data_IF_831040426156
#
_entry.id   IF_831040426156
#
_cell.length_a   1.000
_cell.length_b   1.000
_cell.length_c   1.000
_cell.angle_alpha   90.00
_cell.angle_beta   90.00
_cell.angle_gamma   90.00
#
_symmetry.space_group_name_H-M   'P 1'
#
loop_
_entity.id
_entity.type
_entity.pdbx_description
1 polymer ?
#
# COMPACT_ATOMS: atom_id res chain seq x y z
N UNK A 1 18.30 -4.52 15.80
CA UNK A 1 17.26 -3.35 16.09
C UNK A 1 15.78 -4.71 16.07
N UNK A 2 14.85 -4.21 16.93
CA UNK A 2 13.65 -4.71 15.74
C UNK A 2 13.10 -4.39 14.61
N UNK A 3 12.65 -5.37 13.95
CA UNK A 3 12.18 -5.43 11.99
C UNK A 3 10.97 -4.58 12.50
N UNK A 4 10.25 -3.60 11.64
CA UNK A 4 9.01 -3.00 12.04
C UNK A 4 8.41 -3.01 10.34
N UNK A 5 7.19 -3.55 11.01
CA UNK A 5 6.24 -4.02 9.80
C UNK A 5 5.17 -2.71 9.85
N UNK A 6 4.89 -2.31 8.85
CA UNK A 6 3.74 -1.44 8.12
C UNK A 6 2.41 -2.25 7.48
N UNK A 7 1.21 -2.67 8.32
CA UNK A 7 0.62 -2.96 7.89
C UNK A 7 -0.59 -2.01 7.51
N UNK A 8 -1.03 -2.33 6.18
CA UNK A 8 -2.08 -0.98 5.43
C UNK A 8 -3.39 -1.82 4.92
N UNK A 9 -4.70 -1.22 5.42
CA UNK A 9 -5.61 -2.12 4.30
C UNK A 9 -6.46 -0.96 3.87
N UNK A 10 -6.70 -1.09 2.60
CA UNK A 10 -7.63 0.23 1.91
C UNK A 10 -9.30 0.21 1.75
N UNK A 11 -9.25 -1.20 1.71
CA UNK A 11 -10.61 -1.60 1.08
C UNK A 11 -11.65 -1.32 1.90
N UNK A 12 -12.98 -0.40 1.50
CA UNK A 12 -14.08 -0.26 1.83
C UNK A 12 -15.49 -1.27 2.18
N UNK A 13 -14.79 -2.14 2.27
CA UNK A 13 -15.51 -3.51 2.67
C UNK A 13 -15.56 -4.31 4.07
N UNK A 14 -14.82 -3.35 4.60
CA UNK A 14 -14.29 -3.49 6.36
C UNK A 14 -14.55 -5.52 6.52
N UNK A 15 -14.80 -6.06 7.18
CA UNK A 15 -14.52 -7.61 7.35
C UNK A 15 -14.94 -8.49 6.35
N UNK A 16 -15.70 -7.88 5.31
CA UNK A 16 -16.11 -8.95 4.35
C UNK A 16 -15.09 -8.84 2.92
N UNK A 17 -14.20 -8.20 3.28
CA UNK A 17 -12.89 -7.51 1.99
C UNK A 17 -11.94 -9.10 2.15
N UNK A 18 -12.37 -9.91 1.11
CA UNK A 18 -10.26 -10.92 1.06
C UNK A 18 -9.70 -10.03 0.91
N UNK A 19 -9.36 -9.09 0.78
CA UNK A 19 -7.50 -8.40 0.25
C UNK A 19 -7.11 -8.04 1.86
N UNK A 20 -8.44 -7.51 2.94
CA UNK A 20 -7.55 -7.79 4.23
C UNK A 20 -7.84 -8.98 5.10
N UNK A 21 -8.55 -10.22 4.61
CA UNK A 21 -8.12 -10.78 5.33
C UNK A 21 -6.96 -11.72 4.76
N UNK A 22 -6.51 -11.59 3.28
CA UNK A 22 -5.48 -11.75 3.00
C UNK A 22 -3.95 -11.27 4.01
N UNK A 23 -3.87 -9.77 3.77
CA UNK A 23 -2.97 -8.81 4.42
C UNK A 23 -2.83 -9.13 6.04
N UNK A 24 -3.86 -9.61 6.61
CA UNK A 24 -3.69 -10.24 8.21
C UNK A 24 -2.99 -11.45 8.08
N UNK A 25 -3.54 -12.66 7.05
CA UNK A 25 -2.44 -13.84 6.90
C UNK A 25 -1.58 -13.38 6.79
N UNK A 26 -0.95 -12.41 6.28
CA UNK A 26 0.22 -12.65 5.32
C UNK A 26 1.04 -11.33 6.69
N UNK A 27 0.64 -10.72 7.63
CA UNK A 27 1.19 -10.12 8.76
C UNK A 27 1.40 -11.41 9.69
N UNK A 28 0.10 -12.14 10.26
CA UNK A 28 0.25 -13.34 10.99
C UNK A 28 1.43 -13.89 10.72
N UNK A 29 1.88 -14.86 9.16
CA UNK A 29 2.78 -15.65 8.86
C UNK A 29 3.93 -15.17 9.31
N UNK A 30 4.44 -13.60 8.70
CA UNK A 30 5.59 -12.81 8.70
C UNK A 30 6.00 -12.84 10.54
N UNK A 31 4.99 -12.11 11.37
CA UNK A 31 5.15 -12.46 12.52
C UNK A 31 5.00 -13.69 13.55
N UNK A 32 5.06 -15.06 12.81
CA UNK A 32 5.87 -16.18 13.66
C UNK A 32 6.94 -16.74 12.60
N UNK A 33 7.08 -16.19 11.44
CA UNK A 33 8.46 -16.64 11.34
C UNK A 33 9.68 -15.15 11.67
N UNK A 34 9.22 -14.23 12.65
CA UNK A 34 9.75 -13.11 12.68
C UNK A 34 9.58 -12.52 13.98
N UNK A 35 10.92 -13.54 14.93
CA UNK A 35 11.12 -13.11 16.06
C UNK A 35 10.65 -11.33 16.63
N UNK A 36 9.91 -10.73 17.28
CA UNK A 36 10.03 -9.56 17.91
C UNK A 36 9.41 -8.22 16.93
N UNK A 37 9.25 -8.75 15.35
CA UNK A 37 8.41 -8.12 14.55
C UNK A 37 7.02 -6.99 15.30
N UNK A 38 7.64 -5.86 15.13
CA UNK A 38 7.16 -4.49 15.60
C UNK A 38 6.09 -4.18 14.58
N UNK A 39 4.80 -4.41 14.97
CA UNK A 39 3.49 -4.17 13.97
C UNK A 39 2.77 -2.83 13.93
N UNK A 40 2.79 -1.59 12.97
CA UNK A 40 2.12 -0.70 12.98
C UNK A 40 0.66 -1.09 12.15
N UNK A 41 -0.65 -1.00 12.26
CA UNK A 41 -1.76 -0.59 11.57
C UNK A 41 -2.39 0.59 11.43
N UNK A 42 -2.74 0.63 9.83
CA UNK A 42 -3.36 1.79 9.55
C UNK A 42 -4.30 1.41 8.68
N UNK A 43 -5.89 1.61 8.96
CA UNK A 43 -6.92 0.95 7.90
C UNK A 43 -7.08 2.81 7.60
N UNK A 44 -6.84 2.61 6.16
CA UNK A 44 -7.41 3.94 5.31
C UNK A 44 -8.37 4.37 5.06
N UNK A 45 -9.58 3.28 5.26
CA UNK A 45 -11.03 3.09 4.79
C UNK A 45 -11.77 3.45 5.75
N UNK A 46 -10.83 3.51 7.29
CA UNK A 46 -11.64 3.56 8.10
C UNK A 46 -11.15 5.28 9.24
N UNK A 47 -9.98 5.17 8.44
CA UNK A 47 -9.26 6.79 8.59
C UNK A 47 -9.01 7.37 7.81
N UNK A 48 -9.58 7.85 6.87
CA UNK A 48 -9.01 8.01 5.32
C UNK A 48 -8.06 9.32 5.55
N UNK A 49 -7.24 9.50 5.12
CA UNK A 49 -6.20 10.66 4.80
C UNK A 49 -6.90 11.41 3.59
N UNK A 50 -6.87 12.98 4.02
CA UNK A 50 -8.15 13.96 3.03
C UNK A 50 -6.57 13.72 1.73
N UNK A 51 -7.22 13.96 0.90
CA UNK A 51 -6.68 14.29 -0.56
C UNK A 51 -5.78 15.50 -0.58
N UNK A 52 -4.55 15.10 -1.32
CA UNK A 52 -3.51 16.29 -1.27
C UNK A 52 -4.29 17.34 -1.70
N UNK A 53 -4.23 18.78 -0.82
CA UNK A 53 -4.60 20.07 -1.73
C UNK A 53 -3.54 20.79 -2.02
N UNK A 54 -3.72 22.10 -2.82
CA UNK A 54 -3.05 22.98 -3.56
C UNK A 54 -2.23 23.70 -2.43
N UNK A 55 -2.71 23.86 -1.13
CA UNK A 55 -2.19 24.64 0.18
C UNK A 55 -1.42 23.53 0.75
N UNK A 56 -1.89 22.53 1.00
CA UNK A 56 -0.70 21.31 1.51
C UNK A 56 0.87 21.48 1.08
N UNK A 57 0.13 21.17 -0.46
CA UNK A 57 1.44 21.01 -1.15
C UNK A 57 2.39 22.21 -1.21
N UNK A 58 1.98 23.74 -1.16
CA UNK A 58 2.06 24.66 -1.05
C UNK A 58 3.23 24.93 0.19
N UNK A 59 2.46 24.58 1.03
CA UNK A 59 2.79 24.71 2.53
C UNK A 59 4.04 23.78 2.78
N UNK A 60 3.93 22.30 1.99
CA UNK A 60 5.07 21.44 2.25
C UNK A 60 6.95 21.87 1.48
N UNK A 61 6.34 22.64 0.39
CA UNK A 61 7.41 23.40 -0.52
C UNK A 61 7.70 24.88 0.11
N UNK A 62 7.36 25.45 1.15
CA UNK A 62 8.06 26.16 1.47
C UNK A 62 7.02 27.68 1.32
N UNK A 63 6.44 27.53 0.19
CA UNK A 63 5.40 28.36 -0.22
C UNK A 63 4.11 28.89 -0.10
N UNK A 64 3.91 28.13 1.30
CA UNK A 64 2.17 28.78 1.83
C UNK A 64 2.91 28.82 3.47
N UNK A 65 2.76 30.02 4.17
CA UNK A 65 2.43 30.30 5.65
C UNK A 65 1.67 29.77 6.54
N UNK A 66 1.75 28.29 6.84
CA UNK A 66 0.50 27.95 7.15
C UNK A 66 0.20 28.02 8.89
N UNK A 67 0.89 29.14 9.58
CA UNK A 67 1.08 28.96 10.93
C UNK A 67 -0.29 29.59 11.47
N UNK A 68 -1.16 29.92 10.71
CA UNK A 68 -2.71 30.75 10.67
C UNK A 68 -4.08 30.05 10.43
N UNK A 69 -3.65 29.05 9.48
CA UNK A 69 -4.43 27.63 9.00
C UNK A 69 -4.06 26.34 9.85
N UNK A 70 -4.99 26.17 10.85
CA UNK A 70 -5.05 25.31 11.67
C UNK A 70 -5.77 23.58 10.22
N UNK A 71 -5.85 23.98 9.67
CA UNK A 71 -6.35 22.65 9.17
C UNK A 71 -5.55 22.18 8.17
N UNK A 72 -4.86 23.16 7.23
CA UNK A 72 -3.62 22.67 6.69
C UNK A 72 -2.46 22.35 7.73
N UNK A 73 -2.41 22.88 9.08
CA UNK A 73 -1.24 22.66 9.80
C UNK A 73 -1.22 21.28 10.27
N UNK A 74 -2.50 20.79 10.76
CA UNK A 74 -3.15 19.79 10.82
C UNK A 74 -3.02 18.19 9.86
N UNK A 75 -3.20 18.74 8.38
CA UNK A 75 -3.38 17.89 7.36
C UNK A 75 -1.47 17.38 6.89
N UNK A 76 -0.74 18.52 6.77
CA UNK A 76 0.64 18.74 7.14
C UNK A 76 1.64 17.57 8.33
N UNK A 77 0.58 17.57 9.45
CA UNK A 77 1.37 16.57 10.40
C UNK A 77 1.01 15.79 10.17
N UNK A 78 -0.54 15.26 9.75
CA UNK A 78 -0.59 13.59 9.64
C UNK A 78 -0.26 12.95 8.58
N UNK A 79 0.30 13.99 7.82
CA UNK A 79 0.82 13.26 6.05
C UNK A 79 2.54 13.48 6.92
N UNK A 80 3.15 14.04 7.39
CA UNK A 80 4.67 13.86 8.21
C UNK A 80 4.19 12.48 8.58
N UNK A 81 3.09 12.47 9.92
CA UNK A 81 3.46 11.08 10.57
C UNK A 81 3.43 9.77 9.44
N UNK A 82 2.34 9.83 8.73
CA UNK A 82 2.32 8.89 7.48
C UNK A 82 3.81 8.57 7.12
N UNK A 83 3.95 9.92 6.13
CA UNK A 83 5.60 9.36 6.10
C UNK A 83 6.56 8.38 6.55
N UNK A 84 6.85 9.13 7.94
CA UNK A 84 7.69 8.59 9.00
C UNK A 84 7.58 7.17 9.60
N UNK A 85 6.15 6.78 9.41
CA UNK A 85 5.78 5.42 9.64
C UNK A 85 5.97 4.38 8.40
N UNK A 86 6.14 4.70 6.99
CA UNK A 86 6.90 4.61 5.69
C UNK A 86 7.88 4.35 5.97
N UNK A 87 8.93 5.52 6.08
CA UNK A 87 10.28 5.65 6.23
C UNK A 87 10.88 4.57 7.33
N UNK A 88 10.36 4.60 8.35
CA UNK A 88 10.95 3.73 9.18
C UNK A 88 10.53 2.35 9.52
N UNK A 89 9.53 2.07 8.60
CA UNK A 89 9.39 0.49 8.34
C UNK A 89 10.46 0.00 7.31
N UNK A 90 10.85 -1.60 7.84
CA UNK A 90 11.19 -2.51 6.86
C UNK A 90 10.42 -3.51 5.85
N UNK A 91 9.19 -3.33 6.33
CA UNK A 91 8.03 -4.30 5.93
C UNK A 91 7.21 -3.42 5.54
N UNK A 92 6.01 -2.99 4.15
CA UNK A 92 5.14 -3.21 4.32
C UNK A 92 4.44 -3.54 3.51
N UNK A 93 3.01 -4.32 4.32
CA UNK A 93 1.83 -5.04 3.67
C UNK A 93 1.09 -4.12 3.76
N UNK A 94 0.07 -4.41 2.25
CA UNK A 94 -0.98 -3.76 1.68
C UNK A 94 -2.43 -4.43 1.22
N UNK A 95 -3.18 -4.58 1.72
CA UNK A 95 -4.56 -5.02 1.42
C UNK A 95 -5.06 -3.95 0.75
N UNK A 96 -5.31 -4.69 -1.08
CA UNK A 96 -5.75 -3.95 -1.51
C UNK A 96 -7.24 -4.49 -2.64
N UNK A 97 -8.33 -3.62 -2.42
CA UNK A 97 -9.34 -3.84 -2.89
C UNK A 97 -9.58 -3.46 -4.16
N UNK A 98 -10.09 -4.04 -5.79
CA UNK A 98 -9.55 -4.03 -6.63
C UNK A 98 -11.18 -3.13 -7.17
N UNK A 99 -11.10 -2.01 -7.36
CA UNK A 99 -12.36 -0.88 -7.87
C UNK A 99 -11.94 -0.18 -8.94
N UNK A 100 -13.18 -0.26 -10.19
CA UNK A 100 -13.02 0.29 -11.52
C UNK A 100 -11.47 0.28 -11.66
N UNK A 101 -11.25 -0.90 -11.98
CA UNK A 101 -9.58 -1.27 -12.58
C UNK A 101 -9.05 -0.43 -12.08
N UNK A 102 -8.57 -0.05 -10.88
CA UNK A 102 -7.60 0.54 -10.07
C UNK A 102 -7.46 0.31 -8.64
N UNK A 103 -6.83 0.88 -8.05
CA UNK A 103 -6.85 1.25 -6.62
C UNK A 103 -7.41 1.54 -5.71
N UNK A 104 -8.13 1.53 -4.47
CA UNK A 104 -8.67 2.36 -3.65
C UNK A 104 -8.37 3.94 -3.35
N UNK A 105 -8.63 4.93 -3.56
CA UNK A 105 -8.67 6.12 -3.68
C UNK A 105 -8.24 6.43 -2.19
N UNK A 106 -8.63 5.89 -1.41
CA UNK A 106 -7.59 6.11 0.14
C UNK A 106 -6.53 5.37 -0.11
N UNK A 107 -5.48 4.74 -0.81
CA UNK A 107 -4.50 3.87 -0.98
C UNK A 107 -3.58 5.11 -1.79
N UNK A 108 -4.33 5.72 -2.69
CA UNK A 108 -3.91 6.99 -3.77
C UNK A 108 -3.53 8.01 -2.46
N UNK A 109 -4.44 8.24 -1.88
CA UNK A 109 -4.02 9.20 -1.14
C UNK A 109 -2.63 9.18 -0.06
N UNK A 110 -2.87 7.64 0.45
CA UNK A 110 -1.51 7.00 0.98
C UNK A 110 -0.27 7.61 0.55
N UNK A 111 -0.53 7.47 -0.90
CA UNK A 111 0.80 7.05 -2.14
C UNK A 111 1.40 9.26 -1.98
N UNK A 112 -0.19 9.36 -2.46
CA UNK A 112 0.71 10.81 -2.51
C UNK A 112 1.20 11.57 -1.18
N UNK A 113 0.90 11.13 -0.37
CA UNK A 113 1.69 11.75 1.00
C UNK A 113 3.06 10.92 1.55
N UNK A 114 3.42 9.43 0.58
CA UNK A 114 4.46 8.90 1.24
C UNK A 114 5.97 9.73 -0.41
N UNK A 115 4.96 10.02 -1.12
CA UNK A 115 5.76 10.56 -2.64
C UNK A 115 6.11 12.38 -2.10
N UNK A 116 7.30 11.79 -1.70
CA UNK A 116 7.65 13.51 -1.14
C UNK A 116 9.86 13.55 -1.99
N UNK A 117 9.65 14.48 -2.62
CA UNK A 117 10.87 14.72 -2.80
C UNK A 117 11.41 14.87 -1.96
N UNK A 118 12.97 14.55 -2.37
CA UNK A 118 14.12 14.72 -1.23
C UNK A 118 13.91 13.32 0.18
N UNK A 119 12.98 12.95 0.32
CA UNK A 119 12.96 11.62 1.39
C UNK A 119 12.75 10.65 0.79
N UNK A 120 11.76 10.63 -0.39
CA UNK A 120 11.48 8.90 -0.84
C UNK A 120 11.88 9.15 -2.09
N UNK A 121 12.30 10.09 -3.04
CA UNK A 121 13.20 10.26 -4.04
C UNK A 121 13.73 11.30 -4.30
N UNK A 122 14.35 11.79 -5.29
CA UNK A 122 15.18 12.98 -5.85
C UNK A 122 15.54 12.68 -7.17
N UNK A 123 15.32 13.78 -7.85
CA UNK A 123 15.68 13.94 -9.21
C UNK A 123 17.58 14.43 -9.25
N UNK A 124 17.71 13.65 -10.30
CA UNK A 124 19.37 13.67 -10.13
C UNK A 124 19.59 14.00 -12.09
N UNK A 125 20.68 14.03 -12.08
CA UNK A 125 21.29 14.32 -13.87
C UNK A 125 20.77 13.12 -14.69
N UNK A 126 20.96 12.00 -13.78
CA UNK A 126 20.46 10.84 -14.94
C UNK A 126 18.59 10.60 -14.77
N UNK A 127 18.20 11.58 -14.11
CA UNK A 127 16.49 11.41 -14.15
C UNK A 127 16.34 11.31 -12.44
N UNK A 128 15.12 10.34 -11.91
CA UNK A 128 14.35 10.38 -11.10
C UNK A 128 15.33 9.27 -10.57
N UNK A 129 15.80 9.41 -9.22
CA UNK A 129 16.27 8.10 -8.17
C UNK A 129 14.76 7.69 -6.51
N UNK A 130 15.14 6.85 -6.82
CA UNK A 130 14.27 6.28 -5.82
C UNK A 130 15.44 6.45 -4.19
N UNK A 131 14.65 6.40 -3.36
CA UNK A 131 16.01 6.50 -1.82
C UNK A 131 15.04 5.72 -1.27
N UNK A 132 13.86 4.83 -1.38
CA UNK A 132 13.07 3.92 -0.47
C UNK A 132 13.90 2.78 -0.71
N UNK A 133 15.37 2.14 -1.19
CA UNK A 133 15.65 0.77 -1.13
C UNK A 133 15.96 -0.67 -0.54
N UNK A 134 15.99 -1.52 0.03
CA UNK A 134 16.29 -1.74 0.78
C UNK A 134 14.56 -2.48 2.13
N UNK A 135 13.72 -1.88 1.28
CA UNK A 135 12.37 -2.34 2.08
C UNK A 135 11.98 -3.08 1.43
N UNK A 136 11.23 -4.27 1.91
CA UNK A 136 9.88 -5.37 1.49
C UNK A 136 8.51 -5.22 0.88
N UNK A 137 8.03 -4.91 0.22
CA UNK A 137 6.53 -4.92 0.03
C UNK A 137 6.22 -5.83 -0.55
N UNK A 138 4.45 -6.26 0.00
CA UNK A 138 4.01 -7.19 -0.04
C UNK A 138 2.38 -6.85 0.00
N UNK A 139 1.86 -6.77 -1.44
CA UNK A 139 0.25 -6.67 -1.94
C UNK A 139 -0.63 -7.36 -1.73
N UNK A 140 -1.47 -7.62 -1.09
CA UNK A 140 -2.89 -8.79 -0.82
C UNK A 140 -3.53 -7.74 -2.07
N UNK A 141 -4.00 -8.46 -3.22
CA UNK A 141 -4.85 -7.62 -4.26
C UNK A 141 -5.92 -8.58 -4.44
N UNK A 142 -7.21 -8.51 -3.81
CA UNK A 142 -8.36 -9.22 -4.78
C UNK A 142 -9.26 -8.55 -5.31
N UNK A 143 -9.91 -9.14 -6.54
CA UNK A 143 -10.46 -8.95 -7.66
C UNK A 143 -11.55 -9.51 -7.72
N UNK A 144 -12.61 -8.95 -8.23
CA UNK A 144 -14.09 -9.84 -8.48
C UNK A 144 -14.30 -10.51 -9.89
N UNK A 145 -13.17 -10.03 -10.82
CA UNK A 145 -13.31 -10.83 -11.81
C UNK A 145 -12.05 -11.21 -11.85
N UNK A 146 -11.63 -12.02 -13.50
CA UNK A 146 -10.34 -12.29 -13.60
C UNK A 146 -9.82 -11.68 -14.64
N UNK A 147 -8.46 -10.71 -14.30
CA UNK A 147 -7.80 -9.74 -14.84
C UNK A 147 -6.03 -9.87 -14.86
N UNK A 148 -5.68 -11.02 -14.88
CA UNK A 148 -4.93 -11.63 -14.99
C UNK A 148 -4.27 -11.99 -16.20
N UNK A 149 -5.73 -12.52 -17.13
CA UNK A 149 -5.95 -13.00 -18.62
C UNK A 149 -7.09 -12.59 -19.44
N UNK A 150 -6.83 -13.02 -20.68
CA UNK A 150 -8.21 -12.91 -21.33
C UNK A 150 -8.33 -11.67 -21.65
N UNK A 151 -10.08 -11.06 -22.19
CA UNK A 151 -10.20 -10.22 -22.94
C UNK A 151 -10.04 -8.69 -21.57
N UNK A 152 -10.20 -9.18 -20.28
CA UNK A 152 -9.76 -7.84 -19.53
C UNK A 152 -8.73 -7.92 -18.69
N UNK A 153 -7.52 -8.53 -18.92
CA UNK A 153 -6.22 -7.96 -18.94
C UNK A 153 -5.86 -6.61 -19.18
N UNK A 154 -6.30 -6.42 -20.13
CA UNK A 154 -6.24 -4.93 -20.56
C UNK A 154 -6.61 -3.56 -19.37
N UNK A 155 -7.30 -4.29 -18.64
CA UNK A 155 -8.20 -3.40 -17.33
C UNK A 155 -7.32 -3.40 -16.42
N UNK A 156 -6.64 -4.07 -15.95
CA UNK A 156 -5.43 -4.06 -14.70
C UNK A 156 -4.38 -2.86 -14.98
N UNK A 157 -5.08 -2.08 -14.02
CA UNK A 157 -4.12 -0.46 -13.80
C UNK A 157 -3.95 -0.91 -12.15
N UNK A 158 -4.20 -1.71 -11.62
CA UNK A 158 -4.32 -1.89 -9.94
C UNK A 158 -2.30 -2.43 -9.57
N UNK A 159 -2.61 -3.09 -10.30
CA UNK A 159 -0.72 -4.05 -10.00
C UNK A 159 0.06 -3.17 -11.20
N UNK A 160 0.00 -2.74 -12.23
CA UNK A 160 0.76 -1.80 -12.65
C UNK A 160 0.93 -0.63 -12.45
N UNK A 161 0.18 -0.20 -11.73
CA UNK A 161 0.06 1.13 -11.26
C UNK A 161 1.06 1.00 -9.86
N UNK A 162 1.11 0.02 -9.22
CA UNK A 162 1.66 -0.42 -7.77
C UNK A 162 3.14 -0.30 -8.21
N UNK A 163 3.53 -1.27 -9.27
CA UNK A 163 4.61 -1.60 -9.77
C UNK A 163 5.43 -0.34 -9.68
N UNK A 164 4.99 0.43 -10.42
CA UNK A 164 5.05 1.19 -11.41
C UNK A 164 6.04 2.63 -9.65
N UNK A 165 4.57 2.91 -9.02
CA UNK A 165 5.38 3.85 -7.93
C UNK A 165 6.48 3.03 -7.07
N UNK A 166 6.00 1.89 -6.24
CA UNK A 166 7.40 1.63 -5.91
C UNK A 166 8.85 1.39 -6.33
N UNK A 167 8.65 1.06 -7.42
CA UNK A 167 9.95 1.19 -8.68
C UNK A 167 10.39 2.57 -8.56
N UNK A 168 9.43 3.31 -9.14
CA UNK A 168 10.19 4.80 -8.41
C UNK A 168 10.41 5.12 -7.39
N UNK A 169 9.95 4.60 -6.32
CA UNK A 169 10.71 5.21 -4.71
C UNK A 169 11.80 4.13 -4.67
N UNK A 170 12.19 3.38 -5.48
CA UNK A 170 13.58 2.37 -5.27
C UNK A 170 13.50 1.78 -4.79
N UNK A 171 12.03 0.84 -4.45
CA UNK A 171 11.53 -0.72 -4.49
C UNK A 171 11.76 -1.87 -5.10
N UNK A 172 12.71 -2.69 -4.61
CA UNK A 172 12.62 -3.90 -5.58
C UNK A 172 12.43 -5.54 -5.10
N UNK A 173 12.02 -4.96 -4.03
CA UNK A 173 11.41 -6.56 -2.96
C UNK A 173 10.29 -6.11 -3.04
N UNK A 174 9.46 -6.28 -3.72
CA UNK A 174 7.97 -6.55 -4.36
C UNK A 174 7.26 -7.60 -4.70
N UNK A 175 6.78 -7.96 -4.05
CA UNK A 175 5.55 -9.12 -4.24
C UNK A 175 3.95 -9.03 -4.53
N UNK A 176 3.13 -9.91 -4.82
CA UNK A 176 1.49 -10.18 -5.21
C UNK A 176 1.38 -11.13 -5.29
N UNK A 177 0.01 -11.05 -3.74
CA UNK A 177 -0.75 -12.14 -3.27
C UNK A 177 -1.72 -11.97 -3.93
N UNK A 178 -2.34 -12.50 -4.53
CA UNK A 178 -3.54 -12.38 -5.97
C UNK A 178 -4.58 -13.24 -5.52
N UNK A 179 -5.84 -12.85 -5.42
CA UNK A 179 -7.02 -13.72 -5.27
C UNK A 179 -8.12 -13.00 -6.48
N UNK A 180 -8.60 -13.52 -7.64
CA UNK A 180 -8.76 -13.32 -8.42
C UNK A 180 -10.49 -13.84 -9.08
N UNK A 181 -11.34 -13.45 -9.55
CA UNK A 181 -12.71 -14.05 -9.45
C UNK A 181 -13.44 -14.50 -8.25
N UNK A 182 -12.97 -13.33 -7.15
CA UNK A 182 -13.72 -13.86 -5.43
C UNK A 182 -15.20 -13.32 -5.87
N UNK A 183 -16.06 -13.04 -7.61
CA UNK A 183 -17.47 -12.38 -7.53
C UNK A 183 -18.12 -13.64 -8.53
N UNK A 184 -17.19 -14.39 -8.82
CA UNK A 184 -17.38 -15.47 -9.79
C UNK A 184 -18.23 -16.76 -8.97
N UNK A 185 -18.99 -16.53 -7.88
CA UNK A 185 -19.69 -17.71 -7.45
C UNK A 185 -18.92 -18.25 -6.32
N UNK A 186 -19.25 -19.22 -4.91
CA UNK A 186 -18.84 -19.51 -3.69
C UNK A 186 -17.70 -20.32 -4.11
N UNK A 187 -17.67 -21.42 -4.78
CA UNK A 187 -16.38 -22.03 -4.97
C UNK A 187 -15.00 -21.50 -5.80
N UNK A 188 -15.65 -20.27 -6.48
CA UNK A 188 -14.27 -19.99 -7.26
C UNK A 188 -13.29 -18.73 -6.44
N UNK A 189 -14.49 -18.06 -5.44
CA UNK A 189 -14.09 -17.61 -4.39
C UNK A 189 -13.14 -18.67 -3.09
N UNK A 190 -13.74 -19.23 -2.75
CA UNK A 190 -13.20 -20.25 -1.83
C UNK A 190 -11.52 -21.01 -2.61
N UNK A 191 -11.27 -20.80 -3.98
CA UNK A 191 -10.41 -21.55 -4.56
C UNK A 191 -9.44 -20.67 -4.60
N UNK A 192 -10.17 -19.11 -5.34
CA UNK A 192 -8.73 -17.85 -5.20
C UNK A 192 -8.30 -17.72 -3.85
N UNK A 193 -9.26 -18.12 -2.98
CA UNK A 193 -9.05 -16.89 -1.34
C UNK A 193 -7.78 -18.87 -1.09
N UNK A 194 -8.17 -19.67 -1.16
CA UNK A 194 -7.32 -20.55 -1.12
C UNK A 194 -5.46 -21.05 -1.54
N UNK A 195 -5.46 -20.34 -2.82
CA UNK A 195 -4.46 -20.82 -3.46
C UNK A 195 -3.55 -19.78 -3.08
N UNK A 196 -4.28 -17.97 -2.86
CA UNK A 196 -3.64 -16.81 -2.26
C UNK A 196 -2.88 -17.51 -0.94
N UNK A 197 -3.73 -18.34 -0.16
CA UNK A 197 -2.89 -18.64 1.75
C UNK A 197 -2.00 -19.83 1.42
N UNK A 198 -2.22 -20.47 0.35
CA UNK A 198 -1.24 -21.46 0.01
C UNK A 198 0.35 -20.58 -0.24
N UNK A 199 0.51 -19.86 -1.22
CA UNK A 199 1.41 -18.71 -1.33
C UNK A 199 1.79 -17.92 -0.29
N UNK A 200 1.16 -17.41 0.93
CA UNK A 200 1.40 -16.56 1.78
C UNK A 200 2.09 -17.59 2.37
N UNK A 201 1.80 -18.61 2.71
CA UNK A 201 2.44 -20.00 3.89
C UNK A 201 3.65 -20.21 2.87
N UNK A 202 4.17 -19.98 1.56
CA UNK A 202 5.74 -19.77 1.20
C UNK A 202 6.58 -18.55 1.50
N UNK A 203 6.25 -17.74 1.80
CA UNK A 203 6.76 -16.39 2.23
C UNK A 203 7.92 -16.61 2.85
N UNK A 204 8.92 -15.70 2.50
CA UNK A 204 10.15 -15.89 3.72
C UNK A 204 9.57 -15.13 4.94
N UNK A 205 10.43 -15.16 6.22
CA UNK A 205 10.56 -14.37 6.48
C UNK A 205 10.80 -12.75 6.84
N UNK A 206 10.46 -11.76 7.24
CA UNK A 206 10.36 -10.29 7.15
C UNK A 206 12.05 -9.94 7.20
#
# INVERSE_FOLDING_TARGET
MTMKLLHLDSSVLGPYSVSRDLSASIVKTLSEKTAGLDVTYRDLAANPLPHLSGLTLAAAMGNYDASNDDATKADLALGGEVLEQFLTSDVVVIGVGFYNFGIPSQLKAWIDRISVAGKTFKYGAAGPEGLCGGKRVIVAISRGGIYSQGPAAPLEHAETYLKGVFTFLGITDLEFVVAEGVNMGEEAKAAAVKGAKDSIATLKAA
#
